data_IF_093648429770
#
_entry.id   IF_093648429770
#
_cell.length_a   1.000
_cell.length_b   1.000
_cell.length_c   1.000
_cell.angle_alpha   90.00
_cell.angle_beta   90.00
_cell.angle_gamma   90.00
#
_symmetry.space_group_name_H-M   'P 1'
#
loop_
_entity.id
_entity.type
_entity.pdbx_description
1 polymer ?
#
# COMPACT_ATOMS: atom_id res chain seq x y z
N UNK A 1 4.83 5.60 -4.24
CA UNK A 1 5.71 6.56 -4.19
C UNK A 1 4.36 7.48 -3.70
N UNK A 2 4.85 7.81 -1.96
CA UNK A 2 4.68 8.85 -1.45
C UNK A 2 4.63 10.28 -2.06
N UNK A 3 3.57 11.11 -2.01
CA UNK A 3 3.63 12.79 -2.37
C UNK A 3 4.89 13.36 -1.96
N UNK A 4 5.68 13.72 -2.31
CA UNK A 4 6.65 14.87 -1.86
C UNK A 4 8.03 13.96 -1.50
N UNK A 5 8.06 12.65 -2.17
CA UNK A 5 9.39 11.73 -1.73
C UNK A 5 9.71 11.83 -3.52
N UNK A 6 10.99 12.15 -3.86
CA UNK A 6 11.27 11.30 -4.99
C UNK A 6 10.95 9.85 -5.58
N UNK A 7 10.65 9.67 -6.71
CA UNK A 7 10.58 8.25 -7.59
C UNK A 7 11.89 8.01 -7.83
N UNK A 8 12.35 6.91 -7.58
CA UNK A 8 13.43 6.52 -8.15
C UNK A 8 13.27 5.86 -9.51
N UNK A 9 13.55 6.26 -10.29
CA UNK A 9 12.88 5.85 -11.43
C UNK A 9 14.19 4.70 -12.11
N UNK A 10 14.21 3.06 -12.40
CA UNK A 10 14.93 2.45 -12.51
C UNK A 10 15.22 2.01 -14.28
N UNK A 11 15.87 2.45 -15.23
CA UNK A 11 16.16 2.10 -16.70
C UNK A 11 16.89 1.48 -16.98
N UNK A 12 16.67 0.45 -17.94
CA UNK A 12 17.08 -0.62 -18.09
C UNK A 12 17.68 -0.47 -19.37
N UNK A 13 19.16 -0.43 -19.70
CA UNK A 13 19.33 -0.29 -21.29
C UNK A 13 19.90 -1.75 -21.88
N UNK A 14 19.80 -1.78 -22.86
CA UNK A 14 20.32 -2.96 -24.08
C UNK A 14 20.56 -2.62 -24.93
N UNK A 15 21.96 -3.05 -25.52
CA UNK A 15 23.04 -2.81 -26.90
C UNK A 15 22.90 -4.29 -28.03
N UNK A 16 22.51 -3.78 -28.54
CA UNK A 16 22.44 -4.90 -29.71
C UNK A 16 23.55 -4.93 -30.48
N UNK A 17 24.03 -3.81 -30.83
CA UNK A 17 25.40 -3.49 -31.40
C UNK A 17 26.58 -4.43 -30.76
N UNK A 18 27.84 -4.80 -31.82
CA UNK A 18 28.81 -5.67 -31.05
C UNK A 18 29.79 -4.55 -31.08
N UNK A 19 29.77 -3.28 -30.75
CA UNK A 19 30.64 -2.43 -30.29
C UNK A 19 30.54 -1.72 -29.30
N UNK A 20 31.25 -1.79 -27.93
CA UNK A 20 30.39 -1.06 -26.91
C UNK A 20 30.00 0.71 -26.50
N UNK A 21 28.99 0.98 -26.05
CA UNK A 21 28.85 2.87 -26.10
C UNK A 21 29.57 2.92 -24.16
N UNK A 22 30.45 4.16 -24.84
CA UNK A 22 30.97 4.66 -23.61
C UNK A 22 30.27 6.37 -23.09
N UNK A 23 29.82 6.92 -22.29
CA UNK A 23 29.68 8.01 -21.74
C UNK A 23 28.09 8.25 -22.00
N UNK A 24 26.99 7.26 -21.77
CA UNK A 24 25.82 7.14 -22.06
C UNK A 24 25.20 8.48 -21.03
N UNK A 25 24.80 9.40 -21.09
CA UNK A 25 24.37 10.43 -20.45
C UNK A 25 22.70 10.54 -20.21
N UNK A 26 21.65 9.71 -19.15
CA UNK A 26 20.66 9.94 -19.04
C UNK A 26 19.98 11.25 -18.40
N UNK A 27 19.74 11.75 -18.94
CA UNK A 27 18.63 12.98 -18.00
C UNK A 27 17.11 12.98 -17.90
N UNK A 28 16.35 13.21 -16.95
CA UNK A 28 15.01 13.55 -16.47
C UNK A 28 14.68 15.00 -15.75
N UNK A 29 14.34 16.01 -16.46
CA UNK A 29 14.51 17.14 -15.39
C UNK A 29 15.73 17.02 -15.04
N UNK A 30 15.86 17.82 -13.65
CA UNK A 30 17.58 17.82 -13.28
C UNK A 30 18.25 16.80 -12.89
N UNK A 31 17.45 15.21 -12.96
CA UNK A 31 18.12 14.60 -12.58
C UNK A 31 19.11 13.95 -13.96
N UNK A 32 20.16 13.63 -13.26
CA UNK A 32 21.09 12.78 -14.48
C UNK A 32 22.24 11.58 -13.69
N UNK A 33 22.33 11.10 -14.94
CA UNK A 33 22.94 9.45 -14.92
C UNK A 33 24.02 9.27 -15.48
N UNK A 34 24.82 8.49 -15.30
CA UNK A 34 25.72 7.65 -16.73
C UNK A 34 26.19 6.58 -16.26
N UNK A 35 26.60 5.82 -17.54
CA UNK A 35 26.41 4.69 -17.87
C UNK A 35 27.47 4.22 -18.96
N UNK A 36 28.14 2.60 -18.40
CA UNK A 36 28.74 2.90 -20.29
C UNK A 36 27.85 1.09 -20.15
N UNK A 37 27.62 0.80 -21.45
CA UNK A 37 27.31 -0.34 -22.45
C UNK A 37 28.23 -1.32 -23.13
N UNK A 38 28.53 -2.48 -22.05
CA UNK A 38 29.79 -3.31 -23.13
C UNK A 38 28.96 -3.60 -24.77
N UNK A 39 29.66 -4.07 -24.99
CA UNK A 39 29.00 -4.91 -26.67
C UNK A 39 28.21 -6.04 -26.23
N UNK A 40 26.88 -5.98 -27.00
CA UNK A 40 26.26 -6.72 -26.65
C UNK A 40 25.47 -6.54 -25.54
N UNK A 41 26.06 -6.20 -24.49
CA UNK A 41 25.43 -6.05 -22.82
C UNK A 41 24.32 -4.78 -22.87
N UNK A 42 23.61 -4.88 -21.01
CA UNK A 42 23.28 -4.04 -20.66
C UNK A 42 23.78 -3.31 -19.60
N UNK A 43 22.96 -2.34 -19.09
CA UNK A 43 23.61 -1.33 -18.58
C UNK A 43 22.19 -1.18 -17.57
N UNK A 44 22.21 -0.22 -16.12
CA UNK A 44 21.81 -0.13 -15.30
C UNK A 44 21.72 1.65 -15.11
N UNK A 45 20.55 2.35 -15.07
CA UNK A 45 20.98 3.22 -14.19
C UNK A 45 19.61 3.66 -13.35
N UNK A 46 19.32 4.62 -12.55
CA UNK A 46 18.72 5.39 -11.40
C UNK A 46 18.06 6.71 -11.40
N UNK A 47 17.42 6.68 -11.33
CA UNK A 47 17.29 8.77 -11.90
C UNK A 47 15.72 9.15 -10.75
N UNK A 48 16.37 10.34 -10.20
CA UNK A 48 15.10 10.46 -9.48
C UNK A 48 14.05 11.39 -9.87
N UNK A 49 12.90 11.24 -10.10
CA UNK A 49 12.05 12.42 -10.49
C UNK A 49 11.18 13.12 -9.30
N UNK A 50 11.06 13.71 -9.47
CA UNK A 50 10.05 14.94 -8.05
C UNK A 50 8.86 14.75 -8.28
N UNK A 51 7.87 13.68 -7.11
CA UNK A 51 6.50 13.67 -6.92
C UNK A 51 6.20 14.72 -6.25
N UNK A 52 5.68 15.71 -6.67
CA UNK A 52 5.03 17.08 -5.86
C UNK A 52 3.25 16.70 -4.66
N UNK A 53 2.70 15.53 -6.11
CA UNK A 53 1.45 16.03 -6.11
C UNK A 53 0.37 14.69 -5.62
N UNK A 54 -0.05 14.39 -5.51
CA UNK A 54 -1.08 12.63 -5.56
C UNK A 54 -1.52 12.25 -6.56
N UNK A 55 -1.51 11.25 -7.14
CA UNK A 55 -2.46 11.22 -8.28
C UNK A 55 -1.96 10.70 -9.26
N UNK A 56 -2.20 10.43 -10.92
CA UNK A 56 -1.59 10.15 -12.31
C UNK A 56 -0.09 10.78 -12.14
N UNK A 57 1.06 10.48 -12.41
CA UNK A 57 1.88 11.39 -12.69
C UNK A 57 2.68 10.89 -14.22
N UNK A 58 2.17 11.27 -15.31
CA UNK A 58 3.04 11.16 -16.77
C UNK A 58 4.72 11.06 -16.36
N UNK A 59 5.12 10.09 -16.33
CA UNK A 59 7.23 10.45 -16.09
C UNK A 59 7.35 11.30 -17.81
N UNK A 60 8.26 12.27 -16.83
CA UNK A 60 9.02 13.12 -18.22
C UNK A 60 9.68 12.39 -19.19
N UNK A 61 9.51 13.44 -20.29
CA UNK A 61 10.49 12.40 -21.40
C UNK A 61 12.13 12.19 -21.09
N UNK A 62 12.91 11.18 -21.31
CA UNK A 62 14.14 10.89 -20.61
C UNK A 62 14.96 11.15 -22.32
N UNK A 63 15.73 12.22 -21.62
CA UNK A 63 17.38 12.30 -22.40
C UNK A 63 18.39 11.29 -22.49
N UNK A 64 18.31 10.35 -23.59
CA UNK A 64 19.71 9.81 -23.91
C UNK A 64 20.79 10.64 -24.20
N UNK A 65 21.80 10.52 -24.14
CA UNK A 65 22.72 11.37 -24.93
C UNK A 65 24.67 11.24 -25.14
N UNK A 66 25.17 11.32 -25.66
CA UNK A 66 26.64 10.97 -25.73
C UNK A 66 27.43 12.06 -26.35
N UNK A 67 28.97 11.90 -25.84
CA UNK A 67 30.13 12.77 -26.65
C UNK A 67 30.64 12.32 -26.93
N UNK A 68 31.14 10.68 -26.99
CA UNK A 68 31.99 9.87 -27.25
C UNK A 68 31.87 9.81 -28.91
N UNK A 69 32.67 9.21 -29.21
CA UNK A 69 34.54 9.03 -29.02
C UNK A 69 35.24 10.33 -28.70
N UNK A 70 35.05 11.33 -29.40
CA UNK A 70 35.60 12.42 -29.16
C UNK A 70 35.28 13.96 -28.45
N UNK A 71 34.23 13.57 -28.04
CA UNK A 71 33.94 14.86 -27.29
C UNK A 71 33.41 16.08 -28.15
N UNK A 72 33.58 16.13 -29.32
CA UNK A 72 33.39 17.20 -30.12
C UNK A 72 31.98 17.25 -30.54
N UNK A 73 31.47 16.06 -30.55
CA UNK A 73 29.34 16.19 -31.08
C UNK A 73 28.81 16.04 -30.32
N UNK A 74 27.42 16.25 -29.79
CA UNK A 74 26.81 15.66 -29.07
C UNK A 74 25.52 14.80 -30.16
N UNK A 75 25.50 13.23 -29.88
CA UNK A 75 24.70 12.77 -30.32
C UNK A 75 23.82 12.82 -28.83
N UNK A 76 22.31 12.70 -29.23
CA UNK A 76 21.25 12.86 -28.43
C UNK A 76 20.11 12.29 -29.03
N UNK A 77 19.14 11.60 -27.67
CA UNK A 77 17.31 10.87 -28.50
C UNK A 77 16.58 10.69 -27.62
N UNK A 78 15.39 11.43 -27.57
CA UNK A 78 14.44 11.04 -26.54
C UNK A 78 13.70 9.98 -26.60
N UNK A 79 13.39 9.38 -24.96
CA UNK A 79 12.34 8.52 -24.96
C UNK A 79 11.12 8.54 -23.91
N UNK A 80 9.95 8.45 -24.48
CA UNK A 80 8.84 8.72 -23.59
C UNK A 80 8.34 7.15 -23.16
N UNK A 81 8.02 7.33 -21.98
CA UNK A 81 7.50 6.08 -21.32
C UNK A 81 6.31 6.63 -21.25
N UNK A 82 5.90 5.25 -21.54
CA UNK A 82 4.34 5.55 -22.10
C UNK A 82 3.10 4.81 -20.87
N UNK A 83 3.70 4.38 -20.41
CA UNK A 83 3.07 4.41 -18.62
C UNK A 83 3.04 5.65 -17.23
N UNK A 84 1.29 5.74 -16.97
CA UNK A 84 1.74 6.46 -16.13
C UNK A 84 1.94 5.71 -14.23
N UNK A 85 2.39 6.70 -13.44
CA UNK A 85 2.84 6.11 -12.30
C UNK A 85 1.40 6.63 -11.41
N UNK A 86 1.32 6.13 -10.21
CA UNK A 86 0.30 6.11 -9.43
C UNK A 86 0.77 6.77 -8.42
N UNK A 87 0.99 8.57 -7.87
CA UNK A 87 1.38 8.57 -6.42
C UNK A 87 0.74 8.86 -5.76
N UNK A 88 0.68 8.22 -4.63
CA UNK A 88 -0.25 7.81 -3.72
C UNK A 88 0.30 9.06 -2.23
N UNK A 89 -1.37 9.56 -1.47
CA UNK A 89 -1.18 10.46 -0.39
C UNK A 89 0.30 10.18 0.48
N UNK A 90 0.61 11.02 1.22
CA UNK A 90 1.69 10.59 2.28
C UNK A 90 0.87 9.98 3.58
N UNK A 91 1.20 9.35 4.27
CA UNK A 91 0.78 9.12 5.59
C UNK A 91 0.69 10.26 6.84
N UNK A 92 0.04 10.88 7.14
CA UNK A 92 0.04 12.06 8.23
C UNK A 92 1.10 11.41 9.19
N UNK A 93 1.89 12.29 9.67
CA UNK A 93 2.96 11.63 10.82
C UNK A 93 2.18 11.17 12.27
N UNK A 94 1.30 12.15 12.93
CA UNK A 94 0.24 11.98 13.99
C UNK A 94 -1.04 11.84 13.24
N UNK A 95 -1.31 10.40 12.99
CA UNK A 95 -3.11 10.24 12.63
C UNK A 95 -3.41 10.75 13.83
N UNK A 96 -4.92 11.45 13.73
CA UNK A 96 -6.06 11.48 14.82
C UNK A 96 -6.30 10.27 15.04
N UNK A 97 -7.36 9.88 16.53
CA UNK A 97 -7.63 9.47 16.75
C UNK A 97 -8.91 8.86 15.82
N UNK A 98 -9.10 7.51 15.38
CA UNK A 98 -10.58 7.04 14.54
C UNK A 98 -11.85 7.89 15.04
N UNK A 99 -12.77 8.66 14.98
CA UNK A 99 -13.54 8.77 15.71
C UNK A 99 -14.62 7.83 16.29
N UNK A 100 -14.79 7.83 17.45
CA UNK A 100 -15.37 6.52 17.83
C UNK A 100 -16.86 7.12 17.58
N UNK A 101 -17.52 7.19 16.59
CA UNK A 101 -18.64 7.45 16.96
C UNK A 101 -19.58 5.62 16.85
N UNK A 102 -20.09 5.42 18.23
CA UNK A 102 -20.81 4.26 18.73
C UNK A 102 -20.40 3.73 19.77
N UNK A 103 -19.68 4.18 20.98
CA UNK A 103 -19.02 3.74 21.52
C UNK A 103 -19.53 3.30 23.15
N UNK A 104 -21.45 4.05 22.85
CA UNK A 104 -22.71 3.65 24.32
C UNK A 104 -23.01 2.02 23.67
N UNK A 105 -21.92 1.07 23.05
CA UNK A 105 -22.35 -0.32 23.32
C UNK A 105 -21.10 -1.28 23.56
N UNK A 106 -20.08 -0.29 24.18
CA UNK A 106 -18.95 -1.26 24.86
C UNK A 106 -19.34 -1.93 25.94
N UNK A 107 -20.53 -2.38 26.60
CA UNK A 107 -20.95 -3.45 27.47
C UNK A 107 -20.46 -4.74 26.48
N UNK A 108 -20.06 -5.16 26.99
CA UNK A 108 -19.95 -7.06 26.91
C UNK A 108 -20.72 -7.53 27.40
N UNK A 109 -21.75 -7.65 26.71
CA UNK A 109 -22.84 -8.39 27.54
C UNK A 109 -22.33 -10.10 26.55
N UNK A 110 -22.51 -11.18 27.31
CA UNK A 110 -22.40 -12.19 26.94
C UNK A 110 -23.65 -12.56 26.35
N UNK A 111 -23.19 -12.71 25.01
CA UNK A 111 -24.86 -12.75 23.91
C UNK A 111 -25.11 -14.23 23.65
N UNK A 112 -26.66 -14.64 23.71
CA UNK A 112 -26.75 -15.97 23.78
C UNK A 112 -26.65 -16.26 21.71
N UNK A 113 -26.06 -15.60 21.26
CA UNK A 113 -25.43 -15.78 19.94
C UNK A 113 -24.71 -15.00 18.99
N UNK A 114 -23.86 -15.89 18.84
CA UNK A 114 -22.14 -15.65 18.56
C UNK A 114 -21.92 -16.47 17.44
N UNK A 115 -21.05 -16.34 16.68
CA UNK A 115 -20.55 -17.09 15.86
C UNK A 115 -19.47 -18.20 16.65
N UNK A 116 -18.93 -17.26 17.38
CA UNK A 116 -17.51 -18.17 18.30
C UNK A 116 -17.67 -18.85 19.44
N UNK A 117 -17.84 -20.19 20.16
CA UNK A 117 -17.93 -20.44 21.70
C UNK A 117 -17.09 -20.51 22.24
N UNK A 118 -17.15 -19.43 23.30
CA UNK A 118 -16.34 -18.96 24.22
C UNK A 118 -16.10 -20.38 25.01
N UNK A 119 -17.14 -20.41 25.84
CA UNK A 119 -16.56 -21.40 26.49
C UNK A 119 -18.35 -21.99 27.43
N UNK A 120 -18.10 -23.03 28.23
CA UNK A 120 -19.35 -23.49 28.62
C UNK A 120 -19.37 -23.46 30.06
N UNK A 121 -20.14 -23.24 30.96
CA UNK A 121 -20.55 -22.67 32.08
C UNK A 121 -22.12 -23.70 32.61
N UNK A 122 -21.75 -23.96 33.70
CA UNK A 122 -23.02 -24.14 34.48
C UNK A 122 -24.28 -23.55 34.40
N UNK A 123 -25.59 -24.48 33.48
CA UNK A 123 -26.98 -23.58 33.58
C UNK A 123 -27.36 -22.80 35.01
N UNK A 124 -28.03 -21.86 34.67
CA UNK A 124 -28.49 -21.21 35.65
C UNK A 124 -29.89 -20.53 35.34
N UNK A 125 -30.99 -20.96 36.13
CA UNK A 125 -32.13 -20.36 36.30
C UNK A 125 -32.70 -19.25 35.28
N UNK A 126 -33.26 -19.08 34.12
CA UNK A 126 -33.37 -18.44 32.56
C UNK A 126 -32.75 -18.13 32.11
N UNK A 127 -31.91 -19.40 31.58
CA UNK A 127 -30.86 -19.32 31.03
C UNK A 127 -31.65 -20.28 29.50
N UNK A 128 -32.20 -19.63 28.41
CA UNK A 128 -32.37 -20.61 27.24
C UNK A 128 -32.43 -21.86 26.90
N UNK A 129 -33.37 -22.70 27.16
CA UNK A 129 -32.90 -24.18 26.62
C UNK A 129 -32.00 -24.19 25.36
N UNK A 130 -32.22 -23.87 24.19
CA UNK A 130 -31.17 -23.42 23.09
C UNK A 130 -30.15 -23.78 23.10
N UNK A 131 -29.37 -22.98 24.40
CA UNK A 131 -28.33 -22.51 24.33
C UNK A 131 -27.51 -23.71 25.48
N UNK A 132 -28.69 -24.82 25.87
CA UNK A 132 -27.59 -26.24 26.49
C UNK A 132 -27.14 -26.47 25.72
N UNK A 133 -25.82 -27.22 26.41
CA UNK A 133 -25.29 -28.37 25.17
C UNK A 133 -24.98 -29.35 25.76
N UNK A 134 -26.17 -30.11 25.28
CA UNK A 134 -26.60 -31.56 25.58
C UNK A 134 -25.97 -32.46 25.75
N UNK A 135 -25.04 -32.58 24.67
CA UNK A 135 -23.97 -33.46 24.52
C UNK A 135 -22.61 -33.71 25.94
N UNK A 136 -22.45 -32.03 26.30
CA UNK A 136 -21.20 -32.38 27.15
C UNK A 136 -22.35 -32.73 28.40
N UNK A 137 -23.15 -32.05 28.44
CA UNK A 137 -24.15 -32.10 30.09
C UNK A 137 -24.32 -33.73 30.20
N UNK A 138 -24.56 -34.50 29.27
CA UNK A 138 -24.79 -35.86 29.80
C UNK A 138 -23.54 -36.52 29.73
N UNK A 139 -22.16 -35.90 29.53
CA UNK A 139 -20.54 -36.61 29.53
C UNK A 139 -20.04 -36.20 30.92
N UNK A 140 -20.84 -35.16 31.74
CA UNK A 140 -20.39 -34.60 32.93
C UNK A 140 -21.66 -34.63 34.00
N UNK A 141 -22.32 -35.07 33.64
CA UNK A 141 -23.85 -35.27 34.68
C UNK A 141 -24.67 -33.69 35.12
N UNK A 142 -23.85 -32.99 34.81
CA UNK A 142 -24.28 -31.70 34.82
C UNK A 142 -24.74 -30.50 33.96
N UNK A 143 -25.68 -29.90 33.97
CA UNK A 143 -25.79 -29.40 33.00
C UNK A 143 -25.48 -27.64 32.54
N UNK A 144 -25.28 -27.89 31.30
CA UNK A 144 -23.96 -26.88 31.01
C UNK A 144 -24.62 -25.84 29.65
N UNK A 145 -24.34 -24.93 29.84
CA UNK A 145 -24.69 -23.56 28.80
C UNK A 145 -23.65 -23.14 27.93
N UNK A 146 -23.99 -23.28 26.27
CA UNK A 146 -23.09 -22.86 25.48
C UNK A 146 -23.08 -21.06 25.79
N UNK A 147 -21.62 -20.51 26.23
CA UNK A 147 -21.79 -19.03 25.96
C UNK A 147 -20.82 -18.98 24.68
N UNK A 148 -21.76 -17.76 23.95
CA UNK A 148 -20.83 -17.43 22.36
C UNK A 148 -20.17 -15.79 22.78
N UNK A 149 -19.35 -15.78 22.29
CA UNK A 149 -18.38 -14.26 22.21
C UNK A 149 -18.83 -13.29 21.05
N UNK A 150 -19.14 -12.63 20.97
CA UNK A 150 -19.57 -11.91 19.91
C UNK A 150 -18.06 -10.80 19.40
N UNK A 151 -17.25 -11.05 18.18
CA UNK A 151 -16.30 -10.15 18.90
C UNK A 151 -16.64 -8.95 18.74
N UNK A 152 -16.14 -7.86 19.70
CA UNK A 152 -16.45 -6.56 19.88
C UNK A 152 -15.28 -5.80 18.79
N UNK A 153 -15.61 -6.10 17.68
CA UNK A 153 -15.43 -4.90 16.54
C UNK A 153 -15.94 -3.05 16.57
N UNK A 154 -15.02 -2.02 16.81
CA UNK A 154 -15.41 -1.25 16.76
C UNK A 154 -15.64 -0.91 15.12
N UNK A 155 -16.87 -0.74 14.93
CA UNK A 155 -17.20 0.15 13.67
C UNK A 155 -17.25 1.08 12.97
N UNK A 156 -16.29 1.26 12.03
CA UNK A 156 -15.73 2.64 11.81
C UNK A 156 -15.99 2.81 10.43
N UNK A 157 -17.02 3.54 10.68
CA UNK A 157 -18.00 3.94 9.01
C UNK A 157 -17.08 5.70 8.96
N UNK A 158 -16.37 5.12 7.49
CA UNK A 158 -15.92 6.17 6.82
C UNK A 158 -16.86 6.56 6.02
N UNK A 159 -17.83 8.52 6.08
CA UNK A 159 -18.61 8.89 5.04
C UNK A 159 -17.44 9.36 4.49
N UNK A 160 -17.33 9.08 3.42
CA UNK A 160 -16.78 9.53 2.18
C UNK A 160 -17.55 11.59 1.31
N UNK A 161 -18.59 11.16 1.98
CA UNK A 161 -19.37 12.72 1.29
C UNK A 161 -19.23 13.77 2.79
N UNK A 162 -18.58 13.04 3.87
CA UNK A 162 -18.07 14.41 4.81
C UNK A 162 -16.52 14.69 4.42
N UNK A 163 -16.09 13.96 4.30
CA UNK A 163 -14.20 14.31 3.78
C UNK A 163 -14.10 15.10 2.20
N UNK A 164 -15.24 14.89 1.56
CA UNK A 164 -15.49 16.37 0.18
C UNK A 164 -15.39 17.90 0.77
N UNK A 165 -15.50 18.30 2.03
CA UNK A 165 -15.52 19.24 2.87
C UNK A 165 -14.09 20.23 3.46
N UNK A 166 -12.98 18.40 3.05
CA UNK A 166 -11.87 19.20 3.67
C UNK A 166 -11.02 20.05 2.52
N UNK A 167 -9.90 20.86 2.77
CA UNK A 167 -9.35 21.97 1.61
C UNK A 167 -8.68 20.90 1.16
N UNK A 168 -8.63 20.75 -0.10
CA UNK A 168 -7.35 20.27 -0.88
C UNK A 168 -6.10 21.32 -0.95
N UNK A 169 -5.18 20.84 -0.05
CA UNK A 169 -4.13 21.52 -0.04
C UNK A 169 -3.12 20.48 -1.13
#
# INVERSE_FOLDING_TARGET
VPAGQPLRLRVDLSLRDPRPRHGLELQVGDSQAWTDLPAQGRGEVELDVPTERRGWLDLPRIRLSSTQPLGLVRAWSWVWPEQPLLVHPVAEAVAPSLPEQGSDLLHTRAHASGEELHQLRPYRAGDPPRSIAWKHSARRDTLLVREYEKPIGIEVVLDWRALSTLPTE
#
